data_IF_303475548531
#
_entry.id   IF_303475548531
#
_cell.length_a   1.000
_cell.length_b   1.000
_cell.length_c   1.000
_cell.angle_alpha   90.00
_cell.angle_beta   90.00
_cell.angle_gamma   90.00
#
_symmetry.space_group_name_H-M   'P 1'
#
loop_
_entity.id
_entity.type
_entity.pdbx_description
1 polymer ?
#
# COMPACT_ATOMS: atom_id res chain seq x y z
N UNK A 1 2.62 19.35 -7.24
CA UNK A 1 1.24 18.29 -7.60
C UNK A 1 1.68 17.23 -8.33
N UNK A 2 2.41 16.92 -8.76
CA UNK A 2 2.61 15.90 -9.54
C UNK A 2 2.42 14.21 -9.14
N UNK A 3 2.81 14.41 -8.08
CA UNK A 3 2.96 12.79 -7.17
C UNK A 3 1.44 12.55 -7.14
N UNK A 4 0.96 13.11 -6.44
CA UNK A 4 -0.77 12.72 -6.20
C UNK A 4 -1.42 12.14 -7.75
N UNK A 5 -1.06 12.27 -9.14
CA UNK A 5 -1.90 12.18 -9.64
C UNK A 5 -0.98 10.41 -10.35
N UNK A 6 -0.44 10.06 -10.05
CA UNK A 6 0.18 8.69 -10.29
C UNK A 6 -0.85 7.56 -9.87
N UNK A 7 -0.77 7.09 -11.14
CA UNK A 7 -2.32 6.06 -11.43
C UNK A 7 -2.51 5.20 -9.90
N UNK A 8 -0.98 4.49 -9.60
CA UNK A 8 -0.45 3.87 -8.27
C UNK A 8 -2.08 4.03 -6.87
N UNK A 9 -1.84 5.37 -6.73
CA UNK A 9 -3.26 6.10 -6.00
C UNK A 9 -4.07 6.29 -5.92
N UNK A 10 -4.47 6.05 -7.29
CA UNK A 10 -5.92 5.76 -7.85
C UNK A 10 -6.87 4.38 -7.77
N UNK A 11 -5.90 3.86 -7.39
CA UNK A 11 -6.02 2.22 -7.09
C UNK A 11 -6.95 1.73 -5.77
N UNK A 12 -8.60 1.00 -5.84
CA UNK A 12 -9.31 0.65 -4.60
C UNK A 12 -8.48 0.10 -3.75
N UNK A 13 -8.64 -0.06 -2.99
CA UNK A 13 -8.16 -0.48 -1.15
C UNK A 13 -9.35 -0.51 -0.63
N UNK A 14 -9.02 -2.05 0.47
CA UNK A 14 -9.89 -2.10 1.60
C UNK A 14 -9.25 -1.85 3.10
N UNK A 15 -9.71 -1.72 3.83
CA UNK A 15 -9.03 -0.93 5.03
C UNK A 15 -9.80 -1.78 6.10
N UNK A 16 -8.95 -2.58 7.00
CA UNK A 16 -9.35 -3.77 7.72
C UNK A 16 -9.64 -2.72 9.40
N UNK A 17 -10.06 -2.41 9.79
CA UNK A 17 -10.59 -1.43 11.18
C UNK A 17 -10.50 -2.63 12.21
N UNK A 18 -10.58 -2.18 13.72
CA UNK A 18 -11.08 -3.28 13.88
C UNK A 18 -12.18 -3.86 14.75
N UNK A 19 -12.94 -3.05 14.19
CA UNK A 19 -14.77 -3.32 13.81
C UNK A 19 -15.41 -3.84 12.94
N UNK A 20 -14.44 -3.26 11.59
CA UNK A 20 -14.90 -4.14 10.47
C UNK A 20 -13.99 -3.90 8.94
N UNK A 21 -14.33 -4.22 7.95
CA UNK A 21 -14.05 -4.08 6.96
C UNK A 21 -14.53 -2.76 5.57
N UNK A 22 -13.54 -1.87 5.50
CA UNK A 22 -14.35 -0.98 4.50
C UNK A 22 -13.65 -0.84 2.92
N UNK A 23 -13.95 -0.92 1.80
CA UNK A 23 -13.99 -0.75 0.62
C UNK A 23 -14.02 0.78 0.14
N UNK A 24 -12.72 1.22 -0.14
CA UNK A 24 -12.50 2.27 -0.99
C UNK A 24 -12.65 2.30 -2.24
N UNK A 25 -13.21 2.70 -3.25
CA UNK A 25 -12.21 2.81 -4.70
C UNK A 25 -11.14 3.86 -5.04
N UNK A 26 -10.22 4.18 -4.14
CA UNK A 26 -9.41 4.31 -4.33
C UNK A 26 -8.37 5.00 -2.61
N UNK A 27 -6.86 4.77 -3.26
CA UNK A 27 -6.35 5.54 -1.65
C UNK A 27 -6.34 7.02 -1.88
N UNK A 28 -6.91 7.63 -2.53
CA UNK A 28 -7.13 9.10 -2.52
C UNK A 28 -8.12 9.58 -1.91
N UNK A 29 -9.62 8.41 -2.01
CA UNK A 29 -10.57 8.35 -0.91
C UNK A 29 -10.63 7.94 0.21
N UNK A 30 -9.67 6.58 0.43
CA UNK A 30 -9.14 6.74 1.51
C UNK A 30 -8.86 7.91 2.53
N UNK A 31 -7.70 8.25 1.80
CA UNK A 31 -7.15 9.67 2.73
C UNK A 31 -8.44 10.18 2.96
N UNK A 32 -8.66 10.79 1.94
CA UNK A 32 -10.27 11.77 2.47
C UNK A 32 -11.11 11.45 3.40
N UNK A 33 -11.62 10.09 3.78
CA UNK A 33 -12.61 9.73 4.39
C UNK A 33 -11.93 9.22 6.31
N UNK A 34 -10.32 8.71 6.16
CA UNK A 34 -9.48 8.80 7.07
C UNK A 34 -8.71 9.48 7.90
N UNK A 35 -8.28 10.63 6.80
CA UNK A 35 -7.04 11.41 7.21
C UNK A 35 -6.12 10.58 7.42
N UNK A 36 -5.78 9.29 7.14
CA UNK A 36 -4.65 8.84 6.93
C UNK A 36 -3.62 9.01 5.33
N UNK A 37 -2.42 9.28 5.81
CA UNK A 37 -2.20 9.73 4.40
C UNK A 37 -1.91 8.69 3.44
N UNK A 38 -1.98 8.84 2.19
CA UNK A 38 -2.09 8.04 1.04
C UNK A 38 -1.01 7.34 0.69
N UNK A 39 0.57 7.66 1.13
CA UNK A 39 1.94 7.10 1.02
C UNK A 39 1.66 5.99 2.12
N UNK A 40 0.97 6.15 3.91
CA UNK A 40 0.85 4.80 4.10
C UNK A 40 0.32 4.40 3.74
N UNK A 41 -0.84 4.49 3.35
CA UNK A 41 -1.89 3.62 2.73
C UNK A 41 -1.18 2.83 1.57
N UNK A 42 -0.57 3.29 1.14
CA UNK A 42 0.18 2.47 0.03
C UNK A 42 1.27 1.64 0.35
N UNK A 43 2.16 2.02 1.02
CA UNK A 43 3.03 1.25 1.89
C UNK A 43 2.76 -0.04 3.28
N UNK A 44 1.52 0.28 3.21
CA UNK A 44 0.87 -0.80 3.74
C UNK A 44 0.39 -1.52 3.35
N UNK A 45 -0.21 -1.61 2.09
CA UNK A 45 -0.85 -2.39 0.82
C UNK A 45 0.21 -3.15 0.43
N UNK A 46 1.42 -2.49 0.52
CA UNK A 46 2.86 -3.19 -0.35
C UNK A 46 3.41 -4.35 0.64
N UNK A 47 3.25 -4.44 1.92
CA UNK A 47 3.97 -4.98 2.87
C UNK A 47 5.33 -4.04 3.48
N UNK A 48 4.86 -2.87 2.85
CA UNK A 48 6.62 -1.92 3.56
C UNK A 48 6.59 -1.98 4.99
N UNK A 49 5.18 -1.40 5.59
CA UNK A 49 4.97 -1.27 6.78
C UNK A 49 3.42 -2.41 6.55
N UNK A 50 3.71 -3.13 8.26
CA UNK A 50 2.79 -4.40 8.63
C UNK A 50 1.16 -3.17 8.70
N UNK A 51 1.14 -2.20 8.79
CA UNK A 51 0.00 -1.22 9.62
C UNK A 51 -0.26 0.27 9.31
N UNK A 52 -0.97 1.28 8.72
CA UNK A 52 -1.09 2.40 8.60
C UNK A 52 -1.93 2.37 10.06
N UNK A 53 -1.43 3.46 10.96
CA UNK A 53 -2.19 4.44 12.04
C UNK A 53 -3.38 3.48 12.46
N UNK A 54 -2.88 1.69 12.92
CA UNK A 54 -3.81 0.92 13.17
C UNK A 54 -4.70 -0.14 12.38
N UNK A 55 -4.58 0.56 11.11
CA UNK A 55 -5.46 0.10 10.29
C UNK A 55 -4.54 -1.04 9.12
N UNK A 56 -5.23 -2.28 9.02
CA UNK A 56 -4.46 -3.00 7.94
C UNK A 56 -4.93 -2.71 6.74
N UNK A 57 -4.31 -2.63 5.19
CA UNK A 57 -4.36 -1.94 4.46
C UNK A 57 -4.14 -3.04 2.89
N UNK A 58 -5.20 -3.73 2.19
CA UNK A 58 -4.93 -4.20 1.06
C UNK A 58 -5.73 -3.51 0.15
N UNK A 59 -5.24 -4.13 -1.20
CA UNK A 59 -5.80 -3.46 -2.86
C UNK A 59 -7.11 -4.51 -2.98
N UNK A 60 -8.21 -4.02 -3.45
CA UNK A 60 -9.49 -4.71 -3.64
C UNK A 60 -8.66 -5.90 -4.89
N UNK A 61 -8.53 -7.30 -4.42
CA UNK A 61 -8.48 -7.94 -5.55
C UNK A 61 -8.75 -8.13 -6.45
N UNK A 62 -7.83 -8.49 -7.16
CA UNK A 62 -8.06 -8.36 -9.16
C UNK A 62 -6.94 -8.82 -9.61
N UNK A 63 -6.54 -9.46 -10.99
CA UNK A 63 -5.54 -10.22 -11.89
C UNK A 63 -4.89 -9.23 -11.62
N UNK A 64 -4.74 -8.20 -12.23
CA UNK A 64 -4.08 -6.93 -11.62
C UNK A 64 -2.78 -6.73 -10.57
N UNK A 65 -3.34 -6.89 -9.36
CA UNK A 65 -2.69 -6.76 -8.12
C UNK A 65 -1.64 -7.81 -8.01
N UNK A 66 -1.56 -9.03 -7.90
CA UNK A 66 -0.40 -10.13 -7.89
C UNK A 66 0.68 -9.93 -8.49
N UNK A 67 0.77 -9.15 -9.76
CA UNK A 67 1.39 -8.95 -10.47
C UNK A 67 1.94 -7.75 -9.84
N UNK A 68 1.27 -6.54 -9.55
CA UNK A 68 1.89 -5.27 -8.93
C UNK A 68 2.62 -5.91 -7.21
N UNK A 69 2.05 -6.41 -6.53
CA UNK A 69 2.15 -7.31 -5.41
C UNK A 69 3.85 -7.47 -5.37
N UNK A 70 3.56 -9.08 -6.85
CA UNK A 70 4.82 -9.30 -6.75
C UNK A 70 6.13 -8.58 -7.04
N UNK A 71 6.30 -7.46 -8.01
CA UNK A 71 6.89 -6.40 -8.89
C UNK A 71 7.77 -5.89 -7.38
N UNK A 72 6.77 -5.01 -6.47
CA UNK A 72 7.05 -4.71 -5.35
C UNK A 72 8.01 -5.01 -4.47
N UNK A 73 7.49 -6.37 -4.19
CA UNK A 73 8.47 -7.59 -3.36
C UNK A 73 9.53 -7.95 -3.64
N UNK A 74 9.72 -7.69 -4.97
CA UNK A 74 10.89 -8.48 -6.29
C UNK A 74 11.64 -7.11 -5.81
N UNK A 75 10.68 -5.95 -5.92
CA UNK A 75 11.62 -5.08 -5.66
C UNK A 75 12.46 -4.42 -4.65
N UNK A 76 11.47 -4.81 -3.03
CA UNK A 76 12.31 -5.03 -2.14
C UNK A 76 13.30 -5.80 -1.81
N UNK A 77 13.22 -7.16 -1.89
CA UNK A 77 14.29 -8.38 -2.40
C UNK A 77 15.54 -7.47 -2.67
N UNK A 78 15.31 -6.75 -4.01
CA UNK A 78 16.22 -6.33 -4.86
C UNK A 78 17.05 -5.00 -4.02
N UNK A 79 16.36 -4.34 -3.15
CA UNK A 79 16.88 -3.08 -2.54
C UNK A 79 17.44 -3.60 -1.12
N UNK A 80 16.96 -4.92 -0.66
CA UNK A 80 17.79 -5.59 0.78
C UNK A 80 19.27 -5.65 0.65
N UNK A 81 19.41 -6.07 -1.09
CA UNK A 81 20.96 -6.47 -1.23
C UNK A 81 21.90 -5.84 -2.02
N UNK A 82 21.51 -4.59 -1.07
CA UNK A 82 22.94 -3.43 -1.13
C UNK A 82 23.01 -3.15 0.40
N UNK A 83 23.76 -3.57 1.48
CA UNK A 83 23.57 -3.49 2.50
C UNK A 83 24.33 -4.39 3.79
N UNK A 84 25.66 -4.51 3.63
CA UNK A 84 26.71 -5.07 4.42
C UNK A 84 26.06 -6.50 5.16
N UNK A 85 27.32 -7.26 5.06
CA UNK A 85 28.46 -7.89 6.30
C UNK A 85 29.20 -8.96 4.93
N UNK A 86 30.20 -8.33 5.19
CA UNK A 86 31.64 -8.72 5.23
C UNK A 86 32.31 -8.84 6.64
N UNK A 87 31.88 -10.24 7.07
CA UNK A 87 32.40 -10.77 8.90
C UNK A 87 33.05 -12.36 8.03
#
# INVERSE_FOLDING_TARGET
>A
MKKRAQKKYSLPVIGHFADRSVEFKSILEAEQVTGISYVLIFEACIGKIFKAKNVHWEFKKGNHYIKYKAFYINAQVNYTRVGGFNG
#
